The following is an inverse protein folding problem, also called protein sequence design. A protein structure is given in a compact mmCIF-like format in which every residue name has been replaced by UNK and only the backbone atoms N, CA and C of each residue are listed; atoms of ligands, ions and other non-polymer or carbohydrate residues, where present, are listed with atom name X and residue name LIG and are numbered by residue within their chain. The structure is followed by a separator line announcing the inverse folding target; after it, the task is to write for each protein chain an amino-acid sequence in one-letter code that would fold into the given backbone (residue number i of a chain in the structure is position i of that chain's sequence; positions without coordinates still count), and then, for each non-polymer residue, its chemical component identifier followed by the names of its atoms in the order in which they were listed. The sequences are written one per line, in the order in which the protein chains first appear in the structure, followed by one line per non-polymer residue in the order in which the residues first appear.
data_IF_627862785714
#
_entry.id   IF_627862785714
#
_cell.length_a   1.000
_cell.length_b   1.000
_cell.length_c   1.000
_cell.angle_alpha   90.00
_cell.angle_beta   90.00
_cell.angle_gamma   90.00
#
_symmetry.space_group_name_H-M   'P 1'
#
loop_
_entity.id
_entity.type
_entity.pdbx_description
1 polymer ?
#
# COMPACT_ATOMS: atom_id res chain seq x y z
N UNK A 1 -2.22 -1.45 30.22
CA UNK A 1 -2.56 -0.79 29.04
C UNK A 1 -3.10 0.24 29.00
N UNK A 2 -3.13 1.27 30.26
CA UNK A 2 -3.46 2.74 30.21
C UNK A 2 -2.12 3.06 30.05
N UNK A 3 -0.59 2.96 29.81
CA UNK A 3 0.78 3.20 29.99
C UNK A 3 1.11 3.87 28.56
N UNK A 4 1.01 4.57 27.81
CA UNK A 4 1.83 5.14 26.70
C UNK A 4 2.82 4.33 26.47
N UNK A 5 3.50 3.68 25.27
CA UNK A 5 4.58 2.99 24.87
C UNK A 5 5.93 4.20 25.01
N UNK A 6 7.05 4.22 26.06
CA UNK A 6 7.83 4.94 26.12
C UNK A 6 8.56 5.54 24.79
N UNK A 7 9.21 6.18 24.75
CA UNK A 7 10.20 6.60 23.11
C UNK A 7 11.22 5.65 23.34
N UNK A 8 11.66 5.54 24.05
CA UNK A 8 12.85 4.57 24.01
C UNK A 8 12.50 3.23 23.48
N UNK A 9 11.03 2.54 23.19
CA UNK A 9 10.61 1.38 22.24
C UNK A 9 10.70 1.08 21.24
N UNK A 10 11.04 2.56 20.62
CA UNK A 10 10.80 2.74 18.82
C UNK A 10 12.75 2.77 18.72
N UNK A 11 12.48 1.59 18.21
CA UNK A 11 14.30 1.48 17.81
C UNK A 11 14.61 1.50 16.72
N UNK A 12 13.70 1.26 15.53
CA UNK A 12 14.00 1.40 14.05
C UNK A 12 14.36 3.02 13.92
N UNK A 13 13.65 4.18 14.35
CA UNK A 13 13.35 4.76 14.53
C UNK A 13 13.31 5.54 15.71
N UNK A 14 14.67 6.35 15.76
CA UNK A 14 15.53 7.10 17.35
C UNK A 14 14.07 8.54 17.65
N UNK A 15 13.27 8.71 16.60
CA UNK A 15 12.71 9.85 16.71
C UNK A 15 10.86 10.06 16.78
N UNK A 16 10.38 10.31 17.56
CA UNK A 16 8.78 10.20 17.35
C UNK A 16 8.36 11.76 16.60
N UNK A 17 7.01 11.21 16.33
CA UNK A 17 6.38 12.39 14.90
C UNK A 17 7.04 14.16 15.90
N UNK A 18 6.83 14.31 17.01
CA UNK A 18 6.89 15.47 17.71
C UNK A 18 8.64 16.09 17.15
N UNK A 19 9.74 15.00 17.34
CA UNK A 19 10.84 15.12 16.66
C UNK A 19 11.32 14.74 15.36
N UNK A 20 10.10 14.92 14.04
CA UNK A 20 10.17 14.96 13.41
C UNK A 20 10.15 16.47 12.41
N UNK A 21 11.31 16.57 11.60
CA UNK A 21 11.43 18.16 11.24
C UNK A 21 10.29 18.61 9.95
N UNK A 22 10.44 19.80 10.62
CA UNK A 22 8.78 20.80 9.70
C UNK A 22 8.45 20.69 8.62
N UNK A 23 9.49 20.35 7.55
CA UNK A 23 9.56 20.79 5.87
C UNK A 23 8.44 19.61 5.39
N UNK A 24 7.64 19.39 4.97
CA UNK A 24 7.02 18.54 3.98
C UNK A 24 8.39 17.59 2.67
N UNK A 25 8.43 16.37 2.77
CA UNK A 25 9.35 16.21 1.63
C UNK A 25 7.66 15.69 0.63
N UNK A 26 8.44 16.75 -0.84
CA UNK A 26 7.70 15.90 -1.66
C UNK A 26 8.97 14.62 -1.91
N UNK A 27 8.07 13.74 -1.05
CA UNK A 27 8.90 12.15 -1.55
C UNK A 27 7.98 11.49 -2.72
N UNK A 28 8.41 11.53 -3.88
CA UNK A 28 8.59 11.01 -4.82
C UNK A 28 7.78 10.33 -5.29
N UNK A 29 7.15 10.19 -6.84
CA UNK A 29 6.09 9.93 -7.74
C UNK A 29 6.08 8.07 -7.26
N UNK A 30 5.72 7.18 -6.07
CA UNK A 30 5.31 6.15 -6.32
C UNK A 30 4.45 5.32 -7.60
N UNK A 31 5.45 5.11 -8.13
CA UNK A 31 4.82 4.59 -10.02
C UNK A 31 4.76 2.79 -9.60
N UNK A 32 3.52 2.17 -8.51
CA UNK A 32 3.11 1.04 -9.13
C UNK A 32 2.54 0.44 -10.40
N UNK A 33 3.58 0.57 -11.14
CA UNK A 33 2.71 -0.58 -11.90
C UNK A 33 2.94 -1.97 -11.56
N UNK A 34 1.67 -2.38 -11.83
CA UNK A 34 0.84 -3.67 -12.11
C UNK A 34 1.40 -4.57 -12.99
N UNK A 35 1.69 -6.11 -12.49
CA UNK A 35 2.21 -7.42 -12.85
C UNK A 35 3.65 -7.45 -13.53
N UNK A 36 4.52 -7.00 -12.86
CA UNK A 36 5.83 -7.58 -12.65
C UNK A 36 6.43 -7.26 -11.76
N UNK A 37 6.97 -5.87 -11.18
CA UNK A 37 7.56 -5.15 -10.15
C UNK A 37 7.10 -3.90 -9.79
N UNK A 38 6.90 -3.35 -8.74
CA UNK A 38 7.03 -2.25 -7.93
C UNK A 38 7.83 -1.70 -7.74
N UNK A 39 7.90 -0.61 -8.65
CA UNK A 39 8.51 0.70 -8.39
C UNK A 39 8.80 2.28 -8.29
N UNK A 40 9.92 2.59 -6.98
CA UNK A 40 9.76 3.57 -6.21
C UNK A 40 10.85 4.71 -7.05
N UNK A 41 10.30 5.96 -7.50
CA UNK A 41 10.74 6.87 -8.03
C UNK A 41 10.68 8.23 -6.99
N UNK A 42 12.38 8.56 -6.18
CA UNK A 42 12.67 10.27 -4.95
C UNK A 42 12.75 11.08 -6.81
N UNK A 43 11.53 11.96 -6.69
CA UNK A 43 11.92 13.47 -7.19
C UNK A 43 12.91 13.99 -6.93
N UNK A 44 13.25 13.82 -5.77
CA UNK A 44 14.49 15.05 -5.18
C UNK A 44 15.48 14.35 -5.47
N UNK A 45 15.81 13.28 -5.30
CA UNK A 45 17.20 12.82 -5.33
C UNK A 45 17.63 11.96 -6.65
N UNK A 46 16.36 11.74 -7.25
CA UNK A 46 16.71 10.96 -8.82
C UNK A 46 16.54 10.20 -8.65
N UNK A 47 16.72 9.14 -7.50
CA UNK A 47 16.97 7.73 -7.31
C UNK A 47 15.76 7.15 -7.80
N UNK A 48 15.99 5.90 -8.48
CA UNK A 48 15.28 4.86 -8.64
C UNK A 48 15.50 3.59 -8.59
N UNK A 49 14.38 3.33 -7.72
CA UNK A 49 14.39 1.14 -7.26
C UNK A 49 13.58 0.96 -7.98
N UNK A 50 13.70 -0.70 -8.38
CA UNK A 50 13.03 -1.78 -9.06
C UNK A 50 12.61 -2.82 -8.11
N UNK A 51 14.21 -3.55 -7.72
CA UNK A 51 13.95 -4.34 -7.07
C UNK A 51 13.40 -4.64 -5.59
N UNK A 52 12.02 -5.56 -5.57
CA UNK A 52 11.52 -5.43 -4.16
C UNK A 52 12.11 -4.90 -3.33
N UNK A 53 13.04 -6.20 -2.53
CA UNK A 53 14.08 -6.33 -1.29
C UNK A 53 14.49 -5.01 -1.34
N UNK A 54 15.61 -4.49 -2.59
CA UNK A 54 15.69 -2.80 -2.08
C UNK A 54 14.99 -1.88 -1.91
N UNK A 55 14.07 -1.78 -3.26
CA UNK A 55 13.37 -0.73 -2.77
C UNK A 55 11.67 -0.53 -1.33
N UNK A 56 11.87 -2.13 -0.79
CA UNK A 56 11.28 -1.93 0.74
C UNK A 56 12.40 -1.65 1.72
N UNK A 57 13.73 -2.03 1.64
CA UNK A 57 14.43 -1.32 2.64
C UNK A 57 15.39 -0.19 2.44
N UNK A 58 15.38 0.71 1.15
CA UNK A 58 15.22 2.07 0.70
C UNK A 58 13.77 3.15 1.66
N UNK A 59 12.54 2.02 1.17
CA UNK A 59 11.58 3.06 2.31
C UNK A 59 11.48 3.00 3.56
N UNK A 60 12.21 1.99 3.85
CA UNK A 60 12.31 1.93 5.70
C UNK A 60 13.63 2.89 5.93
N UNK A 61 15.01 3.11 5.34
CA UNK A 61 16.13 3.94 5.34
C UNK A 61 15.36 5.55 5.11
N UNK A 62 16.13 6.10 6.66
CA UNK A 62 16.15 7.53 6.67
C UNK A 62 16.60 8.27 5.15
N UNK A 63 16.93 7.31 4.53
CA UNK A 63 17.27 7.92 2.76
C UNK A 63 15.72 8.64 1.73
N UNK A 64 15.25 7.24 1.72
CA UNK A 64 14.19 6.88 1.01
C UNK A 64 12.80 7.42 1.51
N UNK A 65 12.53 7.52 3.12
CA UNK A 65 11.57 8.30 4.01
C UNK A 65 12.34 8.88 4.81
N UNK A 66 12.88 9.89 4.91
CA UNK A 66 13.91 10.40 6.11
C UNK A 66 13.51 11.19 7.31
N UNK A 67 11.75 11.35 6.91
CA UNK A 67 10.75 11.93 7.75
C UNK A 67 9.23 11.30 7.55
N UNK A 68 9.30 10.43 7.60
CA UNK A 68 8.26 9.26 7.75
C UNK A 68 7.96 8.27 8.68
N UNK A 69 7.53 7.94 9.65
CA UNK A 69 7.83 7.16 10.74
C UNK A 69 6.12 7.19 11.15
N UNK A 70 5.59 5.77 10.62
CA UNK A 70 4.48 5.07 11.39
C UNK A 70 4.88 4.14 12.69
N UNK A 71 4.54 4.71 13.27
CA UNK A 71 4.21 3.48 14.46
C UNK A 71 2.54 3.05 14.79
N UNK A 72 2.44 1.78 15.30
CA UNK A 72 0.83 1.68 15.58
C UNK A 72 1.02 1.19 16.69
N UNK A 73 0.29 1.17 17.90
CA UNK A 73 -0.18 0.39 18.81
C UNK A 73 -1.47 -0.14 18.86
N UNK A 74 -1.30 -1.03 18.64
CA UNK A 74 -2.51 -2.27 18.70
C UNK A 74 -3.13 -3.14 19.74
N UNK A 75 -4.27 -3.21 20.26
CA UNK A 75 -4.68 -4.50 21.04
C UNK A 75 -5.18 -5.62 20.09
N UNK A 76 -4.37 -6.55 19.76
CA UNK A 76 -4.91 -7.66 19.20
C UNK A 76 -5.34 -8.94 20.21
N UNK A 77 -6.74 -9.65 19.17
CA UNK A 77 -7.03 -10.99 19.66
C UNK A 77 -5.69 -12.18 19.13
N UNK A 78 -5.29 -12.79 20.06
CA UNK A 78 -4.44 -13.99 19.37
C UNK A 78 -5.46 -15.21 19.16
N UNK A 79 -4.58 -15.66 17.89
CA UNK A 79 -5.33 -16.84 17.50
C UNK A 79 -5.77 -18.11 18.98
N UNK A 80 -5.08 -18.19 19.79
CA UNK A 80 -5.03 -18.79 21.02
C UNK A 80 -6.25 -18.14 22.13
N UNK A 81 -6.78 -17.45 21.45
CA UNK A 81 -7.99 -16.46 22.48
C UNK A 81 -7.26 -15.74 23.65
N UNK A 82 -6.16 -15.27 23.57
CA UNK A 82 -5.66 -14.01 24.59
C UNK A 82 -5.67 -12.86 23.75
N UNK A 83 -5.91 -11.58 24.73
CA UNK A 83 -5.60 -10.35 24.09
C UNK A 83 -4.28 -9.93 24.43
N UNK A 84 -3.49 -9.19 23.46
CA UNK A 84 -2.09 -8.71 23.60
C UNK A 84 -2.17 -7.10 23.61
N UNK A 85 -1.25 -6.63 24.05
CA UNK A 85 -0.69 -5.15 23.56
C UNK A 85 0.33 -5.27 23.29
N UNK A 86 0.66 -4.62 21.53
CA UNK A 86 1.62 -4.21 20.60
C UNK A 86 1.87 -2.92 19.84
N UNK A 87 3.29 -3.14 20.28
CA UNK A 87 3.95 -1.76 19.05
C UNK A 87 4.43 -2.42 18.01
N UNK A 88 4.29 -1.85 16.85
CA UNK A 88 4.56 -2.15 15.63
C UNK A 88 5.07 -0.89 14.62
N UNK A 89 6.35 -1.03 13.97
CA UNK A 89 7.22 0.09 13.37
C UNK A 89 6.90 -0.53 11.67
N UNK A 90 6.12 0.21 10.63
CA UNK A 90 5.68 -0.66 9.50
C UNK A 90 5.85 0.77 8.43
N UNK A 91 6.81 1.51 8.56
CA UNK A 91 6.92 2.33 7.30
C UNK A 91 6.80 1.95 5.75
N UNK A 92 7.36 0.90 5.25
CA UNK A 92 7.58 0.92 3.74
C UNK A 92 6.80 0.48 3.56
N UNK A 93 5.81 -0.97 4.36
CA UNK A 93 4.73 -1.23 4.26
C UNK A 93 3.50 -0.10 4.21
N UNK A 94 3.33 0.84 5.34
CA UNK A 94 2.41 2.05 5.61
C UNK A 94 2.26 2.30 4.03
N UNK A 95 3.65 3.34 3.90
CA UNK A 95 3.49 4.04 2.36
C UNK A 95 2.94 2.93 1.02
N UNK A 96 3.43 2.13 1.18
CA UNK A 96 2.74 0.94 -0.04
C UNK A 96 1.88 0.84 -0.12
N UNK A 97 1.13 0.39 0.98
CA UNK A 97 -0.15 -0.04 1.63
C UNK A 97 -1.07 1.42 0.77
N UNK A 98 -0.64 2.27 0.97
CA UNK A 98 -1.69 3.68 1.26
C UNK A 98 -1.52 3.76 -0.57
N UNK A 99 -0.55 3.39 -1.21
CA UNK A 99 -0.21 3.78 -2.54
C UNK A 99 -1.09 3.14 -3.26
N UNK A 100 -0.78 1.40 -2.84
CA UNK A 100 -1.95 -0.05 -3.67
C UNK A 100 -3.41 1.20 -3.50
N UNK A 101 -3.79 0.89 -2.70
CA UNK A 101 -5.31 1.13 -2.27
C UNK A 101 -5.89 2.33 -2.95
N UNK A 102 -5.08 3.79 -3.39
CA UNK A 102 -5.36 4.65 -4.08
C UNK A 102 -5.25 4.28 -5.31
N UNK A 103 -4.36 3.10 -6.21
CA UNK A 103 -4.15 2.91 -6.92
C UNK A 103 -5.46 1.75 -8.05
N UNK A 104 -5.85 1.54 -6.74
CA UNK A 104 -6.78 0.18 -6.56
C UNK A 104 -8.73 1.29 -7.19
N UNK A 105 -8.45 2.74 -6.15
CA UNK A 105 -9.30 3.41 -6.01
C UNK A 105 -9.66 4.10 -7.39
N UNK A 106 -8.61 4.72 -7.73
CA UNK A 106 -8.50 5.65 -8.91
C UNK A 106 -8.44 4.73 -10.38
N UNK A 107 -7.55 3.98 -10.76
CA UNK A 107 -7.52 3.06 -11.90
C UNK A 107 -7.75 1.94 -12.53
N UNK A 108 -8.61 1.67 -11.90
CA UNK A 108 -8.55 -0.21 -11.95
C UNK A 108 -9.83 -0.90 -11.93
N UNK A 109 -10.35 -0.44 -10.57
CA UNK A 109 -11.60 -1.50 -9.64
C UNK A 109 -12.81 -1.41 -9.89
N UNK A 110 -13.77 -1.35 -10.72
CA UNK A 110 -15.34 -1.51 -11.01
C UNK A 110 -15.63 -1.06 -9.39
N UNK A 111 -17.11 -0.41 -8.42
CA UNK A 111 -16.74 -0.29 -7.26
C UNK A 111 -17.58 -1.71 -6.81
N UNK A 112 -17.91 -2.29 -7.56
CA UNK A 112 -18.65 -3.86 -6.69
C UNK A 112 -17.42 -5.32 -6.88
N UNK A 113 -16.39 -5.05 -8.02
CA UNK A 113 -15.49 -5.74 -7.85
C UNK A 113 -14.78 -5.47 -6.26
N UNK A 114 -14.27 -4.42 -6.25
CA UNK A 114 -13.45 -3.49 -4.87
C UNK A 114 -13.97 -3.85 -4.12
N UNK A 115 -15.61 -3.98 -3.59
CA UNK A 115 -16.06 -4.67 -2.54
C UNK A 115 -15.86 -5.92 -1.76
N UNK A 116 -15.72 -6.72 -2.79
CA UNK A 116 -15.45 -8.07 -3.06
C UNK A 116 -14.69 -8.30 -2.29
N UNK A 117 -13.27 -7.45 -3.49
CA UNK A 117 -11.56 -7.85 -2.75
C UNK A 117 -11.44 -7.32 -1.59
N UNK A 118 -11.88 -6.22 -1.11
CA UNK A 118 -12.15 -5.78 0.18
C UNK A 118 -12.63 -6.94 1.60
N UNK A 119 -13.68 -7.58 1.30
CA UNK A 119 -13.78 -8.50 2.11
C UNK A 119 -12.91 -9.81 1.93
N UNK A 120 -12.18 -10.57 0.83
CA UNK A 120 -11.51 -11.08 0.37
C UNK A 120 -10.60 -10.93 1.39
N UNK A 121 -9.91 -9.86 1.12
CA UNK A 121 -8.81 -9.04 1.28
C UNK A 121 -8.53 -8.99 3.07
N UNK A 122 -10.17 -8.88 3.61
CA UNK A 122 -10.20 -9.05 5.25
C UNK A 122 -9.84 -10.45 5.72
N UNK A 123 -10.58 -11.33 4.75
CA UNK A 123 -10.15 -12.70 5.18
C UNK A 123 -8.77 -13.83 5.00
N UNK A 124 -8.31 -12.91 4.11
CA UNK A 124 -6.66 -13.18 3.77
C UNK A 124 -6.50 -12.65 4.99
N UNK A 125 -6.03 -11.84 5.16
CA UNK A 125 -5.24 -11.26 6.37
C UNK A 125 -6.02 -12.16 7.75
N UNK A 126 -6.72 -12.74 8.21
CA UNK A 126 -7.51 -13.61 9.04
C UNK A 126 -7.15 -14.59 9.47
N UNK A 127 -6.78 -15.82 7.24
CA UNK A 127 -6.01 -17.21 7.21
C UNK A 127 -4.61 -16.41 7.75
N UNK A 128 -3.91 -15.85 7.33
CA UNK A 128 -2.14 -15.56 7.34
C UNK A 128 -1.89 -15.22 8.91
N UNK A 129 -2.82 -14.34 9.58
CA UNK A 129 -2.72 -14.04 10.81
C UNK A 129 -2.89 -15.72 12.01
N UNK A 130 -4.06 -16.58 11.36
CA UNK A 130 -4.27 -18.03 11.79
C UNK A 130 -3.40 -18.88 11.79
N UNK A 131 -2.47 -18.42 10.46
CA UNK A 131 -1.21 -19.57 10.03
C UNK A 131 -1.53 -20.20 9.44
N UNK A 132 -2.47 -20.01 8.41
CA UNK A 132 -3.11 -20.99 7.39
C UNK A 132 -2.69 -20.93 5.98
N UNK A 133 -1.25 -19.84 6.11
CA UNK A 133 -0.60 -19.82 5.02
C UNK A 133 -0.91 -20.72 3.21
N UNK A 134 -0.36 -22.11 4.21
CA UNK A 134 -0.45 -23.20 3.13
C UNK A 134 -1.54 -23.94 2.71
N UNK A 135 -2.63 -23.77 3.52
CA UNK A 135 -3.88 -24.24 3.59
C UNK A 135 -5.31 -23.96 2.27
N UNK A 136 -5.40 -24.94 1.40
CA UNK A 136 -6.45 -24.89 0.61
C UNK A 136 -7.59 -23.51 0.54
N UNK A 137 -8.03 -23.70 1.47
CA UNK A 137 -8.54 -22.15 1.36
C UNK A 137 -7.97 -20.77 1.54
N UNK A 138 -6.39 -20.87 1.90
CA UNK A 138 -6.08 -19.40 1.44
C UNK A 138 -5.38 -19.45 0.09
N UNK A 139 -4.66 -20.59 0.00
CA UNK A 139 -3.24 -20.61 -1.22
C UNK A 139 -3.99 -20.59 -2.31
N UNK A 140 -5.30 -21.86 -2.49
CA UNK A 140 -6.25 -22.07 -3.57
C UNK A 140 -7.18 -21.22 -4.51
N UNK A 141 -7.64 -20.65 -3.25
CA UNK A 141 -8.99 -20.07 -3.14
C UNK A 141 -8.69 -18.76 -2.85
N UNK A 142 -8.65 -17.77 -1.83
CA UNK A 142 -8.58 -16.64 -1.30
C UNK A 142 -7.47 -16.01 -1.91
N UNK A 143 -6.21 -16.49 -1.85
CA UNK A 143 -4.82 -15.77 -2.89
C UNK A 143 -5.23 -15.89 -4.39
N UNK A 144 -5.51 -16.94 -4.25
CA UNK A 144 -5.53 -16.95 -6.81
C UNK A 144 -7.04 -15.95 -6.90
N UNK A 145 -7.69 -15.76 -6.01
CA UNK A 145 -8.88 -14.66 -6.34
C UNK A 145 -8.16 -13.50 -6.34
N UNK A 146 -7.81 -13.04 -5.47
CA UNK A 146 -7.02 -11.38 -5.07
C UNK A 146 -5.97 -11.80 -6.07
N UNK A 147 -4.94 -12.21 -6.50
CA UNK A 147 -4.02 -12.55 -7.89
C UNK A 147 -4.94 -11.71 -9.43
N UNK A 148 -5.86 -12.67 -9.24
CA UNK A 148 -6.73 -12.01 -10.13
C UNK A 148 -7.60 -10.84 -10.88
N UNK A 149 -7.69 -10.17 -9.17
CA UNK A 149 -8.23 -8.96 -9.27
C UNK A 149 -7.17 -7.80 -9.34
N UNK A 150 -5.78 -8.01 -9.03
CA UNK A 150 -4.50 -7.52 -9.76
C UNK A 150 -4.17 -7.45 -10.83
N UNK A 151 -4.67 -8.56 -11.99
CA UNK A 151 -4.11 -8.47 -13.20
C UNK A 151 -4.34 -7.35 -13.88
N UNK A 152 -5.39 -6.60 -13.69
CA UNK A 152 -5.37 -5.04 -14.67
C UNK A 152 -4.76 -3.91 -13.92
N UNK A 153 -4.40 -4.41 -12.54
CA UNK A 153 -4.39 -3.15 -11.50
C UNK A 153 -2.95 -2.23 -12.34
N UNK A 154 -2.67 -1.10 -12.45
CA UNK A 154 -1.18 -0.33 -13.23
C UNK A 154 -1.72 0.89 -12.85
N UNK A 155 -0.31 1.58 -12.69
CA UNK A 155 -0.47 3.41 -12.90
C UNK A 155 0.76 3.53 -11.61
N UNK A 156 1.02 5.13 -11.68
CA UNK A 156 1.67 6.00 -10.69
C UNK A 156 1.13 6.77 -10.03
N UNK A 157 1.07 6.48 -8.46
CA UNK A 157 0.74 7.84 -7.34
C UNK A 157 1.53 8.53 -6.89
N UNK A 158 1.38 9.95 -6.92
CA UNK A 158 2.15 10.94 -6.53
C UNK A 158 2.04 10.66 -4.47
N UNK A 159 3.32 10.79 -3.85
CA UNK A 159 3.01 10.67 -2.18
C UNK A 159 3.72 12.05 -1.40
N UNK A 160 3.12 12.49 -0.70
CA UNK A 160 4.27 13.59 0.03
C UNK A 160 4.08 12.99 1.44
N UNK A 161 5.17 12.87 2.15
CA UNK A 161 5.28 12.20 3.33
C UNK A 161 5.66 13.16 4.65
N UNK A 162 4.79 13.21 5.10
CA UNK A 162 5.12 14.54 6.50
C UNK A 162 5.15 13.88 8.34
N UNK A 163 5.61 13.72 8.51
CA UNK A 163 5.49 13.77 10.26
C UNK A 163 4.48 12.39 10.46
N UNK A 164 5.01 11.12 9.73
CA UNK A 164 4.38 10.11 10.14
C UNK A 164 3.33 10.04 8.95
N UNK A 165 2.81 11.09 8.48
CA UNK A 165 1.54 10.56 7.29
C UNK A 165 1.78 10.86 6.08
N UNK A 166 1.48 9.70 5.68
CA UNK A 166 1.50 9.74 4.18
C UNK A 166 -0.28 10.34 3.33
N UNK A 167 0.66 11.37 2.56
CA UNK A 167 -1.01 12.55 1.73
C UNK A 167 -0.50 12.31 0.34
N UNK A 168 -1.35 11.15 -0.13
CA UNK A 168 -1.85 11.45 -1.65
C UNK A 168 -1.87 12.53 -2.30
N UNK A 169 -0.85 12.75 -3.16
CA UNK A 169 -1.37 13.89 -4.24
C UNK A 169 -2.36 13.66 -5.42
N UNK A 170 -2.77 12.64 -5.44
CA UNK A 170 -3.41 11.26 -6.80
C UNK A 170 -2.27 11.67 -7.97
N UNK A 171 -2.26 11.18 -9.23
CA UNK A 171 -1.91 10.00 -9.77
C UNK A 171 -0.94 11.38 -10.80
N UNK A 172 -0.06 10.13 -11.94
CA UNK A 172 1.09 11.20 -12.66
C UNK A 172 0.58 10.61 -13.87
N UNK A 173 -0.35 11.19 -14.52
CA UNK A 173 -0.57 10.73 -16.34
C UNK A 173 -2.14 10.63 -16.55
N UNK A 174 -2.18 11.06 -17.88
CA UNK A 174 -3.51 11.19 -18.72
C UNK A 174 -4.19 10.05 -18.87
N UNK A 175 -3.91 8.72 -18.22
CA UNK A 175 -4.52 8.01 -18.53
C UNK A 175 -5.72 7.51 -17.74
N UNK A 176 -6.69 7.80 -17.88
CA UNK A 176 -7.83 7.58 -17.35
C UNK A 176 -8.38 5.66 -17.60
N UNK A 177 -8.65 4.98 -17.04
CA UNK A 177 -9.25 3.59 -17.41
C UNK A 177 -10.28 4.06 -17.98
N UNK A 178 -10.68 4.56 -18.85
CA UNK A 178 -11.66 4.24 -19.80
C UNK A 178 -11.98 2.89 -19.86
N UNK A 179 -13.23 2.60 -19.19
CA UNK A 179 -13.25 0.93 -19.63
C UNK A 179 -14.51 1.63 -20.70
N UNK A 180 -14.30 0.94 -21.83
CA UNK A 180 -14.58 1.10 -23.17
C UNK A 180 -16.11 1.02 -23.03
N UNK A 181 -16.85 1.36 -22.39
CA UNK A 181 -18.18 1.56 -22.36
C UNK A 181 -18.92 2.47 -21.32
N UNK A 182 -18.24 3.00 -20.50
CA UNK A 182 -18.29 4.24 -19.76
C UNK A 182 -18.64 5.89 -20.38
N UNK A 183 -19.30 6.36 -20.90
CA UNK A 183 -19.64 7.72 -20.99
C UNK A 183 -18.88 8.72 -22.17
N UNK A 184 -18.39 7.86 -23.30
CA UNK A 184 -18.44 9.05 -24.54
C UNK A 184 -19.95 8.72 -25.30
N UNK A 185 -20.56 9.62 -25.00
CA UNK A 185 -21.72 9.80 -25.79
C UNK A 185 -21.18 10.49 -26.98
N UNK A 186 -20.26 9.87 -27.87
CA UNK A 186 -19.69 10.33 -28.87
C UNK A 186 -18.82 9.54 -29.86
N UNK A 187 -20.19 8.55 -30.74
CA UNK A 187 -19.56 8.09 -31.98
C UNK A 187 -18.39 7.34 -32.06
N UNK A 188 -17.76 6.41 -31.56
CA UNK A 188 -17.32 5.79 -32.56
C UNK A 188 -17.41 3.40 -32.38
N UNK A 189 -17.90 3.20 -33.74
CA UNK A 189 -17.44 1.97 -33.58
C UNK A 189 -16.22 1.22 -33.70
N UNK A 190 -15.90 -0.20 -33.17
CA UNK A 190 -15.06 -1.12 -33.42
C UNK A 190 -14.99 -2.49 -32.70
N UNK A 191 -15.72 -3.50 -33.18
CA UNK A 191 -15.81 -4.67 -32.57
C UNK A 191 -14.14 -5.47 -32.64
N UNK A 192 -13.84 -6.63 -31.93
CA UNK A 192 -12.89 -7.57 -32.36
C UNK A 192 -12.80 -7.87 -30.42
N UNK A 193 -13.18 -8.88 -30.44
CA UNK A 193 -12.70 -10.59 -30.71
C UNK A 193 -11.75 -11.50 -29.87
N UNK A 194 -12.00 -12.05 -29.17
CA UNK A 194 -11.58 -13.60 -28.56
C UNK A 194 -10.64 -12.77 -27.20
#
# INVERSE_FOLDING_TARGET
PYLSAPESLYSMYLRTPKNAPNNSQHTGNSSSRTASRPKVTNTRTQTIKVEPLELFTYLNESRGAPRYRSYRQSYENRVIGMKSRDVYETPAGTILHAAHLDLEVFYVMDKEVRRIKRDLSSKFAEQVYGGLWYSPEAGRSTRSCLSLSQACVTGTVRLDLFKGQVYIRGPLGSQLPVQPGAGQHGRARRLHAF
#
